data_IF_403973982645
#
_entry.id   IF_403973982645
#
_cell.length_a   1.000
_cell.length_b   1.000
_cell.length_c   1.000
_cell.angle_alpha   90.00
_cell.angle_beta   90.00
_cell.angle_gamma   90.00
#
_symmetry.space_group_name_H-M   'P 1'
#
loop_
_entity.id
_entity.type
_entity.pdbx_description
1 polymer ?
#
# COMPACT_ATOMS: atom_id res chain seq x y z
N UNK A 1 -6.81 -38.69 -2.67
CA UNK A 1 -6.33 -37.85 -2.63
C UNK A 1 -6.95 -36.85 -1.94
N UNK A 2 -6.99 -36.42 -0.72
CA UNK A 2 -8.28 -34.83 -0.60
C UNK A 2 -7.20 -33.97 0.07
N UNK A 3 -7.59 -33.02 -0.23
CA UNK A 3 -7.20 -31.78 0.22
C UNK A 3 -7.52 -31.24 1.48
N UNK A 4 -7.33 -30.94 2.58
CA UNK A 4 -7.53 -30.18 3.55
C UNK A 4 -6.86 -28.85 3.93
N UNK A 5 -7.53 -27.89 3.86
CA UNK A 5 -7.25 -26.60 4.53
C UNK A 5 -7.18 -25.82 5.25
N UNK A 6 -6.46 -25.13 6.06
CA UNK A 6 -6.54 -24.68 7.10
C UNK A 6 -5.77 -23.29 7.48
N UNK A 7 -6.98 -22.53 7.91
CA UNK A 7 -6.43 -21.10 8.10
C UNK A 7 -6.33 -21.02 9.50
N UNK A 8 -4.96 -20.83 9.74
CA UNK A 8 -4.08 -20.15 10.97
C UNK A 8 -4.43 -18.69 10.88
N UNK A 9 -5.09 -18.16 12.02
CA UNK A 9 -5.36 -16.71 12.23
C UNK A 9 -4.70 -16.22 13.37
N UNK A 10 -3.73 -15.17 13.31
CA UNK A 10 -3.08 -14.00 14.34
C UNK A 10 -4.03 -13.15 14.33
N UNK A 11 -5.26 -12.97 13.55
CA UNK A 11 -5.76 -11.16 13.94
C UNK A 11 -7.21 -12.30 13.54
N UNK A 12 -8.34 -11.56 14.24
CA UNK A 12 -9.82 -12.26 13.96
C UNK A 12 -10.05 -10.65 12.84
N UNK A 13 -10.14 -9.56 12.77
CA UNK A 13 -10.48 -8.87 11.89
C UNK A 13 -10.20 -8.82 10.83
N UNK A 14 -9.00 -9.93 10.31
CA UNK A 14 -8.69 -10.50 9.04
C UNK A 14 -9.56 -11.44 8.11
N UNK A 15 -11.57 -10.78 8.24
CA UNK A 15 -12.38 -11.22 7.81
C UNK A 15 -12.55 -11.82 6.18
N UNK A 16 -12.17 -10.93 5.54
CA UNK A 16 -11.92 -10.82 3.91
C UNK A 16 -11.34 -11.97 3.57
N UNK A 17 -9.82 -12.29 4.61
CA UNK A 17 -8.64 -13.28 3.84
C UNK A 17 -9.59 -14.51 4.80
N UNK A 18 -10.45 -14.73 5.13
CA UNK A 18 -11.22 -16.18 5.83
C UNK A 18 -12.16 -16.47 4.80
N UNK A 19 -12.90 -14.86 4.38
CA UNK A 19 -14.03 -15.30 3.26
C UNK A 19 -13.13 -16.11 2.13
N UNK A 20 -12.08 -15.01 1.58
CA UNK A 20 -11.12 -15.98 0.60
C UNK A 20 -10.98 -16.96 0.36
N UNK A 21 -10.44 -17.72 1.97
CA UNK A 21 -9.95 -19.08 2.15
C UNK A 21 -11.27 -20.11 1.36
N UNK A 22 -12.30 -19.74 2.54
CA UNK A 22 -13.86 -20.16 2.10
C UNK A 22 -14.55 -20.58 0.71
N UNK A 23 -14.22 -19.82 0.09
CA UNK A 23 -15.20 -19.26 -1.33
C UNK A 23 -13.65 -19.91 -2.11
N UNK A 24 -12.27 -20.26 -1.93
CA UNK A 24 -11.74 -21.07 -2.92
C UNK A 24 -12.23 -22.73 -2.28
N UNK A 25 -12.05 -22.92 -1.02
CA UNK A 25 -12.44 -24.14 -0.69
C UNK A 25 -13.48 -24.55 -1.40
N UNK A 26 -14.68 -24.07 -1.10
CA UNK A 26 -15.81 -24.23 -1.57
C UNK A 26 -15.44 -24.50 -3.31
N UNK A 27 -15.34 -23.73 -4.06
CA UNK A 27 -14.92 -23.47 -5.26
C UNK A 27 -14.34 -24.87 -5.65
N UNK A 28 -13.46 -25.51 -4.92
CA UNK A 28 -12.52 -27.08 -4.87
C UNK A 28 -13.08 -28.04 -4.37
N UNK A 29 -14.53 -27.97 -3.49
CA UNK A 29 -14.61 -28.86 -2.45
C UNK A 29 -13.66 -29.26 -1.53
N UNK A 30 -13.06 -28.68 -0.72
CA UNK A 30 -11.89 -28.63 0.32
C UNK A 30 -12.68 -28.77 1.08
N UNK A 31 -11.26 -30.07 2.62
CA UNK A 31 -12.09 -29.36 3.59
C UNK A 31 -11.84 -28.24 4.40
N UNK A 32 -12.18 -27.35 5.15
CA UNK A 32 -11.54 -26.12 5.60
C UNK A 32 -12.04 -26.32 7.31
N UNK A 33 -10.71 -25.75 7.47
CA UNK A 33 -10.59 -25.56 9.39
C UNK A 33 -10.14 -24.47 9.50
N UNK A 34 -10.80 -23.36 10.55
CA UNK A 34 -10.31 -22.03 10.46
C UNK A 34 -9.80 -22.26 12.31
N UNK A 35 -8.83 -22.20 12.47
CA UNK A 35 -8.22 -21.68 13.90
C UNK A 35 -8.09 -20.42 13.91
N UNK A 36 -8.53 -19.77 15.38
CA UNK A 36 -8.25 -18.81 15.49
C UNK A 36 -7.16 -18.97 16.87
N UNK A 37 -6.24 -18.12 16.89
CA UNK A 37 -4.87 -17.62 17.15
C UNK A 37 -4.75 -16.37 17.89
N UNK A 38 -5.90 -15.29 17.50
CA UNK A 38 -5.69 -13.80 17.85
C UNK A 38 -5.52 -13.55 18.82
N UNK A 39 -6.19 -13.98 20.17
CA UNK A 39 -5.96 -13.89 21.56
C UNK A 39 -4.19 -14.43 22.08
N UNK A 40 -3.39 -15.00 21.50
CA UNK A 40 -2.09 -15.60 21.31
C UNK A 40 -1.22 -14.27 21.38
N UNK A 41 -1.18 -12.93 22.62
CA UNK A 41 -0.60 -12.19 21.58
C UNK A 41 1.64 -12.53 21.40
N UNK A 42 1.84 -13.77 21.83
CA UNK A 42 3.54 -14.00 22.03
C UNK A 42 3.34 -14.09 20.52
N UNK A 43 4.54 -13.88 19.65
CA UNK A 43 4.52 -14.85 18.49
C UNK A 43 5.08 -16.32 18.35
N UNK A 44 6.16 -16.27 19.77
CA UNK A 44 6.56 -17.87 19.75
C UNK A 44 5.60 -18.66 20.11
N UNK A 45 4.14 -18.63 20.65
CA UNK A 45 3.15 -19.82 20.97
C UNK A 45 2.57 -19.85 20.32
N UNK A 46 2.21 -18.57 19.13
CA UNK A 46 1.56 -19.12 17.83
C UNK A 46 2.47 -19.94 16.71
N UNK A 47 3.25 -19.51 17.18
CA UNK A 47 3.75 -20.61 15.53
C UNK A 47 3.82 -22.02 16.27
N UNK A 48 4.76 -22.51 17.88
CA UNK A 48 4.10 -23.38 18.37
C UNK A 48 2.78 -24.09 18.56
N UNK A 49 1.80 -23.43 18.38
CA UNK A 49 0.29 -23.68 17.81
C UNK A 49 -0.19 -23.90 16.34
N UNK A 50 0.82 -23.41 15.24
CA UNK A 50 0.41 -23.06 14.16
C UNK A 50 1.14 -24.95 13.65
N UNK A 51 2.88 -25.07 14.48
CA UNK A 51 2.59 -26.64 14.10
C UNK A 51 2.17 -27.83 14.68
N UNK A 52 1.77 -27.51 15.40
CA UNK A 52 0.99 -28.49 16.35
C UNK A 52 -0.44 -28.93 15.85
N UNK A 53 -0.90 -27.67 15.42
CA UNK A 53 -2.46 -27.60 14.47
C UNK A 53 -1.61 -28.45 12.76
N UNK A 54 -0.72 -27.98 11.98
CA UNK A 54 -0.74 -29.17 11.29
C UNK A 54 -0.22 -30.20 11.56
N UNK A 55 0.49 -30.63 12.16
CA UNK A 55 0.60 -31.93 12.46
C UNK A 55 0.02 -32.67 12.75
N UNK A 56 -1.40 -32.28 13.67
CA UNK A 56 -2.37 -32.78 14.32
C UNK A 56 -3.04 -33.36 13.02
N UNK A 57 -3.61 -32.32 11.71
CA UNK A 57 -4.47 -32.80 10.84
C UNK A 57 -4.02 -33.45 10.09
N UNK A 58 -2.30 -33.51 9.87
CA UNK A 58 -1.47 -34.42 9.03
C UNK A 58 -1.60 -35.63 9.74
N UNK A 59 -1.69 -36.20 11.03
CA UNK A 59 -1.99 -37.57 11.30
C UNK A 59 -3.49 -37.99 11.53
N UNK A 60 -4.53 -37.33 11.11
CA UNK A 60 -5.97 -37.49 10.98
C UNK A 60 -5.93 -37.57 9.49
N UNK A 61 -5.50 -36.62 8.35
CA UNK A 61 -5.59 -37.57 6.54
C UNK A 61 -5.12 -38.72 6.39
N UNK A 62 -5.34 -39.12 5.60
CA UNK A 62 -5.24 -40.17 4.93
C UNK A 62 -3.69 -40.32 4.22
N UNK A 63 -2.63 -40.98 4.20
CA UNK A 63 -1.48 -41.09 3.80
C UNK A 63 -2.02 -40.88 2.16
N UNK A 64 -0.64 -39.87 1.49
CA UNK A 64 -1.08 -39.35 0.37
C UNK A 64 -1.74 -38.10 0.60
N UNK A 65 -2.76 -38.04 1.14
CA UNK A 65 -3.37 -36.54 0.91
C UNK A 65 -2.82 -35.21 1.35
N UNK A 66 -3.55 -33.96 0.62
CA UNK A 66 -3.00 -32.56 0.72
C UNK A 66 -3.50 -31.99 1.96
N UNK A 67 -2.24 -31.56 2.59
CA UNK A 67 -3.05 -30.11 4.10
C UNK A 67 -2.21 -29.03 3.34
N UNK A 68 -2.87 -27.91 3.08
CA UNK A 68 -2.50 -26.53 2.74
C UNK A 68 -3.05 -25.54 4.32
N UNK A 69 -1.53 -25.15 4.41
CA UNK A 69 -1.94 -24.23 5.68
C UNK A 69 -1.13 -23.36 4.91
N UNK A 70 -2.22 -21.78 5.54
CA UNK A 70 -2.43 -20.56 5.24
C UNK A 70 -2.62 -19.43 6.60
N UNK A 71 -1.99 -18.84 6.77
CA UNK A 71 -2.32 -17.56 7.29
C UNK A 71 -3.24 -16.58 6.91
N UNK A 72 -3.71 -15.26 7.38
CA UNK A 72 -4.28 -14.39 7.45
C UNK A 72 -3.65 -13.66 6.02
N UNK A 73 -2.27 -13.60 6.22
CA UNK A 73 -1.53 -13.04 5.22
C UNK A 73 -1.39 -13.55 3.83
N UNK A 74 -1.82 -14.56 3.59
CA UNK A 74 -1.89 -15.43 2.28
C UNK A 74 -3.28 -15.15 1.71
N UNK A 75 -3.46 -14.70 0.25
CA UNK A 75 -4.78 -14.53 -0.29
C UNK A 75 -4.83 -15.65 -1.50
N UNK A 76 -5.65 -16.53 -1.47
CA UNK A 76 -5.50 -17.25 -3.04
C UNK A 76 -6.20 -16.31 -3.89
N UNK A 77 -5.78 -16.18 -4.97
CA UNK A 77 -5.70 -15.64 -6.31
C UNK A 77 -7.08 -16.25 -7.44
N UNK A 78 -6.08 -17.57 -7.82
CA UNK A 78 -6.58 -18.04 -9.03
C UNK A 78 -7.36 -19.44 -8.44
N UNK A 79 -7.83 -20.22 -8.90
CA UNK A 79 -8.75 -21.69 -8.79
C UNK A 79 -8.12 -22.89 -9.18
N UNK A 80 -6.35 -22.81 -8.78
CA UNK A 80 -5.52 -23.92 -9.33
C UNK A 80 -5.74 -24.59 -8.13
N UNK A 81 -5.97 -26.10 -8.38
CA UNK A 81 -5.80 -27.53 -7.44
C UNK A 81 -4.46 -27.80 -7.02
N UNK A 82 -4.53 -27.82 -5.70
CA UNK A 82 -3.32 -27.98 -4.73
C UNK A 82 -2.86 -29.41 -5.28
N UNK A 83 -3.61 -30.60 -6.01
CA UNK A 83 -3.19 -32.06 -6.40
C UNK A 83 -2.30 -31.22 -7.63
N UNK A 84 -2.63 -30.76 -8.66
CA UNK A 84 -2.08 -30.44 -9.69
C UNK A 84 -0.43 -29.21 -9.58
N UNK A 85 -0.21 -28.69 -8.33
CA UNK A 85 0.84 -28.22 -7.88
C UNK A 85 2.10 -29.79 -7.25
N UNK A 86 1.52 -30.46 -6.93
CA UNK A 86 1.61 -31.42 -6.35
C UNK A 86 2.20 -32.73 -6.84
N UNK A 87 1.77 -32.80 -8.41
CA UNK A 87 1.65 -33.85 -9.65
C UNK A 87 3.18 -33.56 -10.07
N UNK A 88 3.68 -35.18 -10.03
CA UNK A 88 5.12 -35.63 -10.44
C UNK A 88 6.64 -34.85 -9.55
N UNK A 89 6.00 -34.43 -8.35
CA UNK A 89 7.05 -34.12 -7.73
C UNK A 89 7.86 -34.89 -6.66
N UNK A 90 9.39 -34.92 -6.36
CA UNK A 90 9.90 -35.72 -5.63
C UNK A 90 10.00 -35.48 -4.17
N UNK A 91 9.48 -33.94 -3.87
CA UNK A 91 9.19 -33.48 -2.57
C UNK A 91 7.97 -33.33 -2.45
N UNK A 92 7.65 -33.67 -0.64
CA UNK A 92 6.28 -33.90 -0.44
C UNK A 92 5.96 -32.39 0.12
N UNK A 93 6.00 -31.40 -0.09
CA UNK A 93 6.39 -29.92 0.40
C UNK A 93 6.02 -28.92 -0.42
N UNK A 94 5.70 -28.20 -0.55
CA UNK A 94 6.02 -26.64 -1.21
C UNK A 94 6.19 -25.63 0.04
N UNK A 95 7.52 -25.51 0.16
CA UNK A 95 7.56 -23.59 0.50
C UNK A 95 8.63 -23.02 -0.18
N UNK A 96 8.45 -21.40 -0.30
CA UNK A 96 8.67 -20.88 -0.97
C UNK A 96 9.45 -19.67 -0.47
N UNK A 97 10.48 -19.38 -0.85
CA UNK A 97 11.42 -18.02 -0.71
C UNK A 97 11.33 -16.94 -1.32
N UNK A 98 11.52 -15.64 -1.17
CA UNK A 98 11.98 -14.58 -2.04
C UNK A 98 13.33 -13.95 -1.58
N UNK A 99 14.27 -14.35 -1.98
CA UNK A 99 15.66 -13.65 -1.31
C UNK A 99 15.84 -15.06 -0.35
N UNK A 100 16.10 -14.26 0.59
CA UNK A 100 16.46 -14.87 2.34
C UNK A 100 15.64 -14.93 3.37
N UNK A 101 14.08 -14.63 2.21
CA UNK A 101 12.71 -14.65 3.54
C UNK A 101 11.97 -15.76 2.75
N UNK A 102 11.83 -16.43 3.68
CA UNK A 102 10.67 -17.93 3.37
C UNK A 102 8.84 -17.56 3.50
N UNK A 103 8.01 -17.17 2.85
CA UNK A 103 7.08 -16.98 2.68
C UNK A 103 6.22 -17.77 4.09
N UNK A 104 6.29 -17.97 4.72
CA UNK A 104 5.88 -18.78 6.12
C UNK A 104 4.00 -19.12 5.94
N UNK A 105 3.30 -17.82 5.41
CA UNK A 105 2.00 -17.47 5.54
C UNK A 105 1.71 -18.75 4.62
N UNK A 106 1.64 -19.04 3.27
CA UNK A 106 1.65 -20.18 2.70
C UNK A 106 2.89 -21.82 2.75
N UNK A 107 2.54 -22.62 2.91
CA UNK A 107 2.86 -23.91 2.95
C UNK A 107 1.67 -25.18 2.32
N UNK A 108 2.38 -25.46 1.50
CA UNK A 108 1.18 -27.47 0.93
C UNK A 108 2.44 -28.33 1.25
N UNK A 109 1.63 -29.57 2.10
CA UNK A 109 2.40 -30.63 2.40
C UNK A 109 1.43 -32.00 1.90
N UNK A 110 1.94 -32.72 1.10
CA UNK A 110 1.79 -34.25 1.14
C UNK A 110 1.73 -35.11 2.18
N UNK A 111 0.90 -35.48 2.92
CA UNK A 111 0.97 -36.71 3.88
C UNK A 111 1.57 -37.71 3.99
N UNK A 112 2.47 -37.42 4.17
CA UNK A 112 3.50 -38.90 4.11
C UNK A 112 4.77 -39.09 5.75
N UNK A 113 4.90 -40.15 5.70
CA UNK A 113 5.74 -40.37 7.29
C UNK A 113 6.86 -38.91 6.97
N UNK A 114 7.47 -39.15 5.91
CA UNK A 114 8.55 -37.58 6.03
C UNK A 114 8.33 -36.47 6.39
N UNK A 115 7.28 -36.28 5.72
CA UNK A 115 6.24 -35.08 5.68
C UNK A 115 5.71 -34.41 7.54
N UNK A 116 5.39 -35.34 8.15
CA UNK A 116 5.15 -35.98 9.31
C UNK A 116 6.60 -35.59 10.62
N UNK A 117 7.74 -36.27 10.00
CA UNK A 117 8.71 -36.12 10.93
C UNK A 117 9.51 -34.99 10.99
N UNK A 118 9.27 -34.03 9.79
CA UNK A 118 9.63 -33.08 9.15
C UNK A 118 8.90 -31.89 10.15
N UNK A 119 7.43 -31.44 10.13
CA UNK A 119 6.85 -30.86 11.11
C UNK A 119 6.94 -31.17 12.37
N UNK A 120 7.52 -32.55 13.00
CA UNK A 120 7.85 -32.41 13.99
C UNK A 120 9.19 -32.17 14.76
N UNK A 121 9.62 -32.04 13.50
CA UNK A 121 11.54 -31.45 13.79
C UNK A 121 11.15 -30.01 14.17
N UNK A 122 9.76 -29.48 13.20
CA UNK A 122 9.88 -27.91 13.19
C UNK A 122 9.44 -27.37 14.75
N UNK A 123 8.53 -28.53 15.30
CA UNK A 123 7.64 -28.09 15.99
C UNK A 123 8.85 -27.82 17.29
N UNK A 124 9.94 -28.99 17.20
CA UNK A 124 10.37 -29.08 18.19
C UNK A 124 11.55 -27.84 18.10
N UNK A 125 12.01 -27.05 16.87
CA UNK A 125 12.86 -25.84 16.89
C UNK A 125 11.40 -24.60 17.33
N UNK A 126 10.26 -24.65 17.53
CA UNK A 126 9.53 -23.70 18.29
C UNK A 126 9.36 -23.83 19.99
N UNK A 127 9.98 -24.84 20.32
CA UNK A 127 9.70 -24.68 21.76
C UNK A 127 10.98 -23.94 22.47
N UNK A 128 10.00 -23.27 23.68
CA UNK A 128 11.13 -21.96 24.86
C UNK A 128 12.38 -22.40 25.35
N UNK A 129 13.12 -23.47 24.75
CA UNK A 129 14.42 -23.75 25.38
C UNK A 129 15.59 -23.41 25.04
N UNK A 130 15.26 -22.45 23.43
CA UNK A 130 16.13 -22.12 23.02
C UNK A 130 16.63 -20.40 23.44
N UNK A 131 17.94 -20.32 23.24
CA UNK A 131 18.34 -19.00 24.07
C UNK A 131 17.84 -17.91 22.90
N UNK A 132 17.78 -17.96 21.80
CA UNK A 132 17.21 -17.14 21.38
C UNK A 132 15.78 -17.55 20.13
N UNK A 133 14.47 -16.40 20.53
CA UNK A 133 13.69 -16.92 19.06
C UNK A 133 14.15 -17.08 17.65
N UNK A 134 13.81 -18.06 17.34
CA UNK A 134 13.95 -18.59 15.39
C UNK A 134 12.89 -17.37 15.03
N UNK A 135 13.13 -16.46 13.86
CA UNK A 135 12.03 -16.42 13.51
C UNK A 135 11.46 -17.46 12.45
N UNK A 136 9.84 -17.47 12.04
CA UNK A 136 9.50 -18.49 10.87
C UNK A 136 10.30 -18.77 10.08
N UNK A 137 10.83 -17.56 9.48
CA UNK A 137 11.54 -18.02 8.27
C UNK A 137 12.75 -18.93 8.43
N UNK A 138 13.51 -18.58 9.72
CA UNK A 138 14.59 -19.02 9.43
C UNK A 138 14.10 -20.41 10.37
N UNK A 139 13.15 -20.97 10.62
CA UNK A 139 12.59 -22.30 10.83
C UNK A 139 12.95 -23.18 9.87
N UNK A 140 11.60 -22.68 8.52
CA UNK A 140 11.55 -22.95 7.72
C UNK A 140 12.52 -23.27 6.48
N UNK A 141 13.90 -22.47 6.56
CA UNK A 141 15.10 -23.20 5.92
C UNK A 141 15.19 -23.98 5.59
N UNK A 142 15.16 -25.02 7.20
CA UNK A 142 15.38 -26.35 6.95
C UNK A 142 14.55 -27.39 5.63
N UNK A 143 13.38 -26.61 5.39
CA UNK A 143 12.73 -27.31 4.17
C UNK A 143 13.36 -26.99 2.95
N UNK A 144 14.60 -26.83 2.83
CA UNK A 144 14.75 -26.25 1.66
C UNK A 144 14.19 -25.60 0.48
N UNK A 145 13.42 -24.22 1.00
CA UNK A 145 12.53 -23.62 0.30
C UNK A 145 12.91 -23.37 -0.64
N UNK A 146 11.72 -23.61 -2.14
CA UNK A 146 12.16 -23.09 -3.47
C UNK A 146 12.07 -21.81 -3.65
N UNK A 147 12.76 -21.29 -4.72
CA UNK A 147 12.11 -19.64 -4.71
C UNK A 147 10.88 -19.81 -6.08
N UNK A 148 10.03 -18.29 -5.26
CA UNK A 148 8.75 -18.39 -5.39
C UNK A 148 9.02 -18.61 -7.12
N UNK A 149 9.30 -17.97 -8.48
CA UNK A 149 8.98 -17.85 -9.48
C UNK A 149 8.92 -19.35 -10.08
N UNK A 150 9.24 -20.60 -9.18
CA UNK A 150 9.50 -21.56 -9.54
C UNK A 150 7.91 -22.26 -10.11
N UNK A 151 8.15 -22.60 -11.29
CA UNK A 151 7.10 -23.13 -12.07
C UNK A 151 6.96 -24.67 -12.12
N UNK A 152 5.39 -25.02 -11.86
CA UNK A 152 4.72 -25.94 -12.06
C UNK A 152 3.81 -26.13 -12.78
N UNK A 153 4.02 -26.90 -14.21
CA UNK A 153 3.04 -27.04 -15.42
C UNK A 153 2.32 -25.52 -15.93
N UNK A 154 3.41 -24.69 -15.70
CA UNK A 154 3.06 -23.29 -16.13
C UNK A 154 2.46 -22.37 -14.75
N UNK A 155 1.93 -22.66 -14.05
CA UNK A 155 1.57 -22.08 -12.96
C UNK A 155 2.47 -21.64 -11.77
N UNK A 156 2.53 -21.29 -11.16
CA UNK A 156 3.21 -20.85 -9.93
C UNK A 156 2.52 -20.95 -8.20
N UNK A 157 3.12 -21.45 -7.36
CA UNK A 157 2.34 -21.92 -6.14
C UNK A 157 2.21 -20.66 -5.37
N UNK A 158 2.99 -19.71 -5.36
CA UNK A 158 2.76 -18.60 -4.45
C UNK A 158 3.94 -17.30 -5.04
N UNK A 159 3.15 -16.26 -5.34
CA UNK A 159 4.01 -15.13 -5.19
C UNK A 159 4.13 -13.61 -4.07
N UNK A 160 5.11 -13.10 -3.74
CA UNK A 160 5.01 -12.28 -2.85
C UNK A 160 4.16 -10.64 -3.40
N UNK A 161 3.83 -10.31 -2.44
CA UNK A 161 3.35 -8.83 -2.77
C UNK A 161 3.70 -7.73 -1.62
N UNK A 162 3.91 -6.69 -2.38
CA UNK A 162 3.81 -5.59 -1.00
C UNK A 162 3.64 -4.44 -1.79
N UNK A 163 3.53 -2.82 -1.00
CA UNK A 163 2.99 -1.84 -1.63
C UNK A 163 4.18 -1.18 -2.76
N UNK A 164 5.05 -1.64 -2.88
CA UNK A 164 6.03 -1.06 -3.39
C UNK A 164 6.76 -1.99 -5.00
N UNK A 165 6.04 -3.60 -4.68
CA UNK A 165 6.56 -4.45 -5.79
C UNK A 165 6.05 -4.76 -7.26
N UNK A 166 6.65 -4.77 -8.22
CA UNK A 166 6.02 -5.23 -9.55
C UNK A 166 4.95 -5.88 -9.15
N UNK A 167 3.73 -6.08 -10.28
CA UNK A 167 2.49 -6.66 -9.95
C UNK A 167 2.43 -7.72 -11.47
N UNK A 168 3.41 -8.06 -11.93
CA UNK A 168 3.57 -9.10 -12.76
C UNK A 168 2.57 -10.52 -12.17
N UNK A 169 2.56 -10.57 -11.43
CA UNK A 169 1.06 -11.80 -10.93
C UNK A 169 0.04 -11.47 -10.86
N UNK A 170 -0.61 -10.26 -11.53
CA UNK A 170 -1.72 -10.09 -11.70
C UNK A 170 -2.50 -11.09 -13.40
N UNK A 171 -1.44 -10.80 -13.93
CA UNK A 171 -1.43 -11.79 -15.28
C UNK A 171 -1.01 -13.38 -15.58
N UNK A 172 -0.19 -13.53 -14.32
CA UNK A 172 0.26 -15.14 -14.49
C UNK A 172 -0.68 -16.01 -13.32
N UNK A 173 -0.72 -17.48 -13.56
CA UNK A 173 -1.38 -17.93 -13.43
C UNK A 173 -0.61 -18.58 -11.50
N UNK A 174 -1.37 -17.47 -10.69
CA UNK A 174 -0.54 -17.87 -9.63
C UNK A 174 -1.81 -18.60 -8.43
N UNK A 175 -1.58 -19.45 -7.98
CA UNK A 175 -2.65 -19.74 -6.33
C UNK A 175 -2.31 -18.94 -5.98
N UNK A 176 -1.57 -18.67 -5.47
CA UNK A 176 -1.74 -17.61 -3.77
C UNK A 176 -0.72 -16.34 -3.93
N UNK A 177 -0.67 -15.33 -3.04
CA UNK A 177 -0.59 -14.00 -2.82
C UNK A 177 -0.10 -14.22 -1.50
N UNK A 178 1.78 -14.03 -1.44
CA UNK A 178 1.67 -13.91 0.14
C UNK A 178 2.38 -12.46 0.33
N UNK A 179 1.59 -11.75 1.06
CA UNK A 179 1.69 -10.13 1.61
C UNK A 179 3.27 -10.38 2.25
N UNK A 180 3.89 -9.54 1.73
CA UNK A 180 5.24 -9.29 2.44
C UNK A 180 5.38 -7.53 2.78
N UNK A 181 5.93 -7.40 4.11
CA UNK A 181 6.21 -6.22 4.20
C UNK A 181 7.26 -5.54 3.66
N UNK A 182 7.44 -4.05 4.01
CA UNK A 182 8.86 -2.83 3.48
C UNK A 182 10.01 -4.05 3.57
N UNK A 183 10.86 -3.94 2.53
CA UNK A 183 12.34 -4.66 2.91
C UNK A 183 13.19 -4.57 4.09
N UNK A 184 12.68 -3.33 4.87
CA UNK A 184 13.23 -2.70 5.89
C UNK A 184 12.45 -2.95 7.05
N UNK A 185 11.64 -3.66 7.42
CA UNK A 185 10.71 -3.77 8.29
C UNK A 185 11.34 -5.14 9.01
N UNK A 186 11.12 -5.10 10.65
CA UNK A 186 11.82 -6.44 11.42
C UNK A 186 11.25 -7.93 11.02
N UNK A 187 11.78 -8.82 10.91
CA UNK A 187 11.45 -10.29 10.62
C UNK A 187 10.24 -10.75 11.34
N UNK A 188 8.83 -11.03 11.61
CA UNK A 188 7.95 -11.56 11.68
C UNK A 188 7.53 -10.14 12.11
N UNK A 189 7.11 -9.30 11.65
CA UNK A 189 6.28 -8.02 12.24
C UNK A 189 4.90 -8.14 11.19
N UNK A 190 3.92 -7.58 11.86
CA UNK A 190 2.82 -7.93 11.01
C UNK A 190 2.50 -7.14 9.95
N UNK A 191 2.15 -7.37 9.16
CA UNK A 191 2.17 -6.58 7.30
C UNK A 191 1.21 -5.54 7.50
N UNK A 192 0.63 -4.62 6.95
CA UNK A 192 0.33 -3.05 6.82
C UNK A 192 -1.33 -4.17 6.75
N UNK A 193 -1.85 -4.24 7.89
CA UNK A 193 -3.60 -4.91 7.65
C UNK A 193 -4.46 -4.19 6.35
N UNK A 194 -4.64 -2.85 7.17
CA UNK A 194 -5.49 -2.10 5.87
C UNK A 194 -5.29 -2.49 4.39
N UNK A 195 -3.91 -2.62 4.19
CA UNK A 195 -3.73 -3.46 2.53
C UNK A 195 -4.11 -4.62 2.44
N UNK A 196 -3.83 -5.84 3.54
CA UNK A 196 -4.22 -7.12 3.73
C UNK A 196 -6.11 -7.02 3.47
N UNK A 197 -6.70 -6.20 4.43
CA UNK A 197 -8.35 -6.57 3.69
C UNK A 197 -8.33 -6.06 3.17
N UNK A 198 -7.96 -4.79 2.15
CA UNK A 198 -8.31 -4.19 1.23
C UNK A 198 -7.97 -4.60 -0.13
N UNK A 199 -6.97 -5.59 -0.25
CA UNK A 199 -6.50 -6.18 -1.38
C UNK A 199 -7.30 -7.90 -1.37
N UNK A 200 -7.68 -8.31 -0.01
CA UNK A 200 -8.48 -9.64 0.34
C UNK A 200 -10.04 -9.46 -0.39
N UNK A 201 -10.42 -7.97 0.01
CA UNK A 201 -11.82 -7.63 -0.25
C UNK A 201 -11.92 -7.56 -2.19
N UNK A 202 -11.22 -6.86 -2.72
CA UNK A 202 -10.92 -6.57 -3.68
C UNK A 202 -10.92 -7.88 -4.68
N UNK A 203 -9.71 -8.63 -4.43
CA UNK A 203 -9.75 -9.89 -4.95
C UNK A 203 -11.34 -10.98 -5.00
N UNK A 204 -11.56 -11.37 -3.42
CA UNK A 204 -12.68 -11.59 -3.51
C UNK A 204 -14.35 -11.21 -4.51
N UNK A 205 -14.37 -9.89 -4.43
CA UNK A 205 -15.18 -8.63 -5.28
C UNK A 205 -14.68 -9.07 -6.79
N UNK A 206 -13.72 -9.38 -7.01
CA UNK A 206 -13.14 -9.96 -8.55
C UNK A 206 -13.65 -10.81 -8.95
N UNK A 207 -13.18 -11.98 -8.01
CA UNK A 207 -13.46 -12.98 -7.99
C UNK A 207 -15.00 -13.96 -7.99
N UNK A 208 -15.58 -13.45 -7.81
CA UNK A 208 -17.52 -13.13 -6.86
C UNK A 208 -18.32 -12.81 -8.52
N UNK A 209 -17.76 -11.57 -9.10
CA UNK A 209 -18.27 -10.91 -10.63
C UNK A 209 -17.60 -11.76 -11.90
N UNK A 210 -16.41 -12.47 -11.43
CA UNK A 210 -15.76 -13.09 -13.05
C UNK A 210 -15.09 -11.73 -13.57
N UNK A 211 -15.00 -10.81 -12.94
CA UNK A 211 -13.95 -9.40 -13.26
C UNK A 211 -12.31 -9.69 -13.26
N UNK A 212 -11.39 -8.93 -14.13
CA UNK A 212 -9.74 -9.01 -13.85
C UNK A 212 -9.57 -8.33 -12.69
N UNK A 213 -8.75 -8.19 -11.84
CA UNK A 213 -7.96 -7.45 -11.19
C UNK A 213 -8.16 -6.31 -11.66
N UNK A 214 -7.42 -5.22 -11.08
CA UNK A 214 -7.43 -3.62 -11.54
C UNK A 214 -8.29 -3.49 -12.51
N UNK A 215 -9.15 -3.51 -12.77
CA UNK A 215 -10.25 -2.89 -14.49
C UNK A 215 -10.82 -2.17 -13.17
N UNK A 216 -11.42 -1.13 -13.85
CA UNK A 216 -11.94 0.05 -13.01
C UNK A 216 -12.88 0.15 -14.29
N UNK A 217 -14.34 0.83 -13.86
CA UNK A 217 -15.14 1.21 -15.23
C UNK A 217 -14.38 2.84 -15.17
N UNK A 218 -14.33 3.25 -16.43
CA UNK A 218 -13.95 4.74 -17.19
C UNK A 218 -15.24 5.03 -16.81
N UNK A 219 -14.97 6.36 -15.95
CA UNK A 219 -16.28 7.57 -16.02
C UNK A 219 -15.86 7.96 -17.75
N UNK A 220 -17.51 7.45 -18.45
CA UNK A 220 -17.55 8.45 -19.94
C UNK A 220 -17.61 9.69 -19.57
N UNK A 221 -16.99 10.58 -19.68
CA UNK A 221 -16.67 11.78 -20.11
C UNK A 221 -16.89 11.98 -21.41
N UNK A 222 -17.98 12.37 -22.34
CA UNK A 222 -17.86 12.60 -23.69
C UNK A 222 -17.48 14.07 -24.43
N UNK A 223 -16.77 14.55 -23.08
CA UNK A 223 -16.39 16.11 -23.64
C UNK A 223 -14.80 16.07 -23.51
N UNK A 224 -14.25 16.83 -24.47
CA UNK A 224 -12.64 17.04 -24.11
C UNK A 224 -12.76 18.08 -22.75
N UNK A 225 -12.45 17.14 -21.66
CA UNK A 225 -12.11 17.68 -20.05
C UNK A 225 -10.78 18.95 -20.36
N UNK A 226 -10.79 20.01 -19.80
CA UNK A 226 -9.83 20.85 -20.17
C UNK A 226 -8.31 20.53 -19.50
N UNK A 227 -7.20 20.85 -20.41
CA UNK A 227 -6.39 20.65 -19.56
C UNK A 227 -5.92 21.14 -18.30
N UNK A 228 -6.58 22.16 -18.03
CA UNK A 228 -6.37 23.47 -16.65
C UNK A 228 -7.96 23.67 -16.70
N UNK A 229 -8.25 23.67 -15.34
CA UNK A 229 -9.18 24.39 -14.68
C UNK A 229 -9.24 25.05 -13.21
N UNK A 230 -9.88 26.15 -13.59
CA UNK A 230 -9.49 26.62 -12.08
C UNK A 230 -11.13 27.36 -11.13
N UNK A 231 -11.71 26.83 -10.16
CA UNK A 231 -12.23 27.10 -9.01
C UNK A 231 -12.48 27.88 -8.03
N UNK A 232 -13.13 29.25 -7.77
CA UNK A 232 -13.06 30.50 -7.38
C UNK A 232 -11.94 30.94 -7.21
N UNK A 233 -11.46 31.15 -8.31
CA UNK A 233 -9.75 31.84 -8.39
C UNK A 233 -9.37 32.98 -7.04
N UNK A 234 -10.65 34.18 -7.25
CA UNK A 234 -10.50 34.74 -6.38
C UNK A 234 -10.40 34.81 -5.14
N UNK A 235 -10.27 33.30 -4.88
CA UNK A 235 -10.63 32.97 -3.51
C UNK A 235 -8.97 33.47 -2.32
N UNK A 236 -9.15 33.92 -0.96
CA UNK A 236 -7.41 33.93 -0.06
C UNK A 236 -6.62 32.57 -0.28
N UNK A 237 -7.38 31.65 0.37
CA UNK A 237 -6.67 30.31 -0.16
C UNK A 237 -7.26 29.28 -1.50
N UNK A 238 -5.89 28.96 -2.10
CA UNK A 238 -6.04 28.24 -2.85
C UNK A 238 -5.17 26.70 -2.67
N UNK A 239 -5.51 26.09 -3.28
CA UNK A 239 -4.83 24.57 -3.55
C UNK A 239 -4.44 24.16 -4.93
N UNK A 240 -3.46 23.60 -5.11
CA UNK A 240 -3.21 23.47 -6.31
C UNK A 240 -3.15 22.29 -6.33
N UNK A 241 -2.91 21.43 -7.79
CA UNK A 241 -2.69 20.18 -7.68
C UNK A 241 -3.02 20.01 -9.54
N UNK A 242 -1.54 18.92 -9.76
CA UNK A 242 -1.38 18.51 -11.24
C UNK A 242 -0.93 16.86 -11.07
N UNK A 243 -1.83 16.20 -12.45
CA UNK A 243 -1.52 15.11 -12.83
C UNK A 243 -1.59 14.57 -14.17
N UNK A 244 -0.71 14.09 -14.18
CA UNK A 244 -0.55 13.62 -15.85
C UNK A 244 -1.59 12.56 -16.54
N UNK A 245 -2.04 12.35 -18.07
CA UNK A 245 -2.45 11.06 -18.13
C UNK A 245 -1.91 9.46 -17.62
N UNK A 246 -1.09 9.15 -17.26
CA UNK A 246 -0.58 8.13 -17.18
C UNK A 246 -0.77 7.83 -15.76
N UNK A 247 -1.44 8.52 -14.60
CA UNK A 247 -1.82 8.64 -13.52
C UNK A 247 -2.96 8.91 -13.06
N UNK A 248 -3.98 9.17 -14.50
CA UNK A 248 -5.02 9.90 -14.24
C UNK A 248 -6.02 9.21 -13.13
N UNK A 249 -6.12 7.11 -13.51
CA UNK A 249 -6.88 7.06 -12.52
C UNK A 249 -6.77 7.24 -10.96
N UNK A 250 -5.88 7.29 -10.33
CA UNK A 250 -6.06 8.39 -8.98
C UNK A 250 -6.01 9.76 -8.75
N UNK A 251 -5.63 10.00 -10.05
CA UNK A 251 -5.29 12.09 -9.85
C UNK A 251 -7.30 12.32 -10.27
N UNK A 252 -7.73 11.30 -10.71
CA UNK A 252 -9.21 11.91 -10.84
C UNK A 252 -10.21 11.78 -9.39
N UNK A 253 -9.66 10.80 -9.08
CA UNK A 253 -10.16 10.83 -7.42
C UNK A 253 -10.06 11.42 -6.60
N UNK A 254 -8.40 11.79 -6.23
CA UNK A 254 -8.30 13.42 -6.05
C UNK A 254 -8.84 14.55 -6.09
N UNK A 255 -8.89 14.89 -7.43
CA UNK A 255 -9.67 16.18 -7.85
C UNK A 255 -10.95 16.06 -7.89
N UNK A 256 -11.77 14.88 -7.83
CA UNK A 256 -13.30 14.82 -7.19
C UNK A 256 -13.54 15.15 -5.06
N UNK A 257 -12.13 14.88 -5.09
CA UNK A 257 -12.11 14.98 -3.28
C UNK A 257 -11.65 16.28 -2.96
N UNK A 258 -10.86 16.46 -4.03
CA UNK A 258 -10.40 18.29 -3.78
C UNK A 258 -11.23 19.25 -4.16
N UNK A 259 -12.25 19.31 -5.42
CA UNK A 259 -13.05 19.84 -5.50
C UNK A 259 -14.61 20.12 -4.47
N UNK A 260 -14.29 18.69 -3.62
CA UNK A 260 -15.77 18.59 -3.19
C UNK A 260 -15.08 19.73 -1.55
N UNK A 261 -14.00 19.59 -1.06
CA UNK A 261 -13.12 20.22 -0.01
C UNK A 261 -13.48 21.75 -0.73
N UNK A 262 -12.60 22.19 -1.42
CA UNK A 262 -12.48 23.22 -1.71
C UNK A 262 -14.23 24.12 -2.00
N UNK A 263 -14.71 23.71 -2.50
CA UNK A 263 -16.91 24.06 -2.88
C UNK A 263 -16.95 24.21 -1.32
N UNK A 264 -16.43 23.34 -0.34
CA UNK A 264 -17.53 23.30 1.27
C UNK A 264 -16.82 24.69 1.81
N UNK A 265 -15.18 25.10 1.52
CA UNK A 265 -14.81 25.59 2.35
C UNK A 265 -14.41 27.47 1.53
N UNK A 266 -15.22 27.48 1.13
CA UNK A 266 -15.23 28.42 -0.27
C UNK A 266 -13.47 28.89 -1.02
N UNK A 267 -12.81 27.84 -0.38
CA UNK A 267 -11.37 28.11 -1.45
C UNK A 267 -10.99 27.83 -2.85
N UNK A 268 -9.99 28.57 -2.90
CA UNK A 268 -9.61 28.55 -4.89
C UNK A 268 -9.28 26.72 -5.32
N UNK A 269 -8.99 26.31 -5.99
CA UNK A 269 -8.50 25.18 -6.43
C UNK A 269 -7.83 25.64 -8.30
N UNK A 270 -7.09 25.18 -8.43
CA UNK A 270 -6.41 25.24 -9.32
C UNK A 270 -6.12 23.44 -9.91
N UNK A 271 -6.77 23.08 -10.92
CA UNK A 271 -6.17 21.81 -11.02
C UNK A 271 -5.31 21.50 -12.78
N UNK A 272 -4.73 20.89 -12.65
CA UNK A 272 -3.72 20.79 -13.97
C UNK A 272 -3.56 19.09 -14.39
N UNK A 273 -4.41 18.82 -15.28
CA UNK A 273 -4.49 17.47 -16.33
C UNK A 273 -3.34 16.79 -17.02
N UNK A 274 -2.59 17.69 -17.32
CA UNK A 274 -1.59 17.51 -18.12
C UNK A 274 -0.63 18.45 -17.54
N UNK A 275 0.86 18.48 -17.91
CA UNK A 275 2.11 19.58 -18.22
C UNK A 275 1.62 20.51 -18.52
N UNK A 276 1.43 22.06 -18.28
CA UNK A 276 1.34 23.29 -18.99
C UNK A 276 2.69 23.63 -20.43
N UNK A 277 2.04 23.71 -21.00
CA UNK A 277 2.76 24.16 -22.35
C UNK A 277 4.26 25.09 -21.73
N UNK A 278 3.26 25.89 -20.94
CA UNK A 278 4.13 27.37 -20.44
C UNK A 278 5.59 27.22 -19.53
N UNK A 279 5.55 25.69 -18.86
CA UNK A 279 6.54 25.26 -17.74
C UNK A 279 7.87 25.34 -18.97
N UNK A 280 7.57 24.50 -19.74
CA UNK A 280 9.13 24.97 -21.25
C UNK A 280 10.12 24.02 -21.05
N UNK A 281 9.83 22.69 -20.74
CA UNK A 281 10.74 21.94 -20.14
C UNK A 281 10.25 20.15 -20.30
N UNK A 282 10.64 19.23 -20.24
CA UNK A 282 10.03 17.77 -20.73
C UNK A 282 10.78 17.01 -19.05
N UNK A 283 10.25 16.69 -18.52
CA UNK A 283 10.02 16.37 -17.14
C UNK A 283 8.74 15.32 -16.66
N UNK A 284 9.22 14.49 -15.72
CA UNK A 284 7.96 14.23 -14.76
C UNK A 284 7.24 15.18 -13.62
N UNK A 285 5.92 14.79 -13.60
CA UNK A 285 5.07 15.74 -13.39
C UNK A 285 5.02 16.10 -11.93
N UNK A 286 5.82 15.30 -10.99
CA UNK A 286 6.48 15.90 -9.92
C UNK A 286 7.60 16.96 -9.87
N UNK A 287 7.76 17.41 -10.83
CA UNK A 287 9.25 18.65 -10.92
C UNK A 287 8.55 19.68 -11.26
N UNK A 288 7.23 20.19 -11.84
CA UNK A 288 6.24 21.16 -11.77
C UNK A 288 5.56 21.92 -10.72
N UNK A 289 6.09 20.96 -9.32
CA UNK A 289 5.25 21.89 -8.12
C UNK A 289 5.94 22.84 -7.99
N UNK A 290 7.18 23.39 -8.14
CA UNK A 290 7.67 24.44 -8.44
C UNK A 290 7.18 25.69 -8.91
N UNK A 291 6.75 25.50 -9.78
CA UNK A 291 6.35 26.14 -11.35
C UNK A 291 4.83 26.48 -10.95
N UNK A 292 4.24 25.64 -10.79
CA UNK A 292 2.87 25.88 -10.23
C UNK A 292 2.35 26.90 -9.00
N UNK A 293 3.52 26.26 -8.09
CA UNK A 293 3.64 27.11 -6.94
C UNK A 293 4.08 28.76 -7.25
N UNK A 294 4.99 28.78 -8.11
CA UNK A 294 5.61 30.39 -8.27
C UNK A 294 4.80 31.12 -9.31
N UNK A 295 3.17 30.25 -10.15
CA UNK A 295 2.49 30.97 -10.51
C UNK A 295 1.56 31.47 -10.32
N UNK A 296 1.08 30.93 -9.07
CA UNK A 296 -0.13 31.08 -8.56
C UNK A 296 0.56 31.75 -7.26
N UNK A 297 1.57 31.86 -6.34
CA UNK A 297 1.64 32.37 -5.11
C UNK A 297 1.27 34.33 -5.51
N UNK A 298 0.98 34.67 -5.98
CA UNK A 298 0.80 36.52 -5.95
C UNK A 298 -0.45 36.70 -6.45
N UNK A 299 -1.25 35.49 -6.36
CA UNK A 299 -2.83 35.73 -6.81
C UNK A 299 -3.85 35.65 -5.49
N UNK A 300 -2.98 34.66 -4.37
CA UNK A 300 -4.13 33.96 -3.18
C UNK A 300 -2.63 34.98 -1.94
N UNK A 301 -3.48 34.72 -0.96
CA UNK A 301 -2.71 34.98 0.50
C UNK A 301 -2.40 33.61 0.79
N UNK A 302 -2.81 32.41 0.91
CA UNK A 302 -2.30 31.36 1.17
C UNK A 302 -2.26 30.72 -0.30
N UNK A 303 -1.57 29.24 -0.72
CA UNK A 303 -1.41 28.53 -1.92
C UNK A 303 -0.60 27.22 -0.79
N UNK A 304 -1.87 26.55 -1.57
CA UNK A 304 -1.16 25.22 -1.10
C UNK A 304 -0.77 24.15 -2.23
N UNK A 305 0.47 23.46 -2.19
CA UNK A 305 0.72 22.24 -3.22
C UNK A 305 0.11 21.04 -2.73
N UNK A 306 -0.64 20.28 -3.42
CA UNK A 306 -1.18 18.85 -2.96
C UNK A 306 -1.08 18.00 -4.00
N UNK A 307 -0.30 16.66 -3.72
CA UNK A 307 -0.05 15.87 -4.86
C UNK A 307 -1.17 15.14 -5.50
N UNK A 308 -0.93 14.55 -6.30
CA UNK A 308 -1.91 13.90 -6.96
C UNK A 308 -2.45 12.56 -6.53
N UNK A 309 -2.06 11.67 -5.28
CA UNK A 309 -1.78 10.72 -4.40
C UNK A 309 -2.44 10.69 -3.12
N UNK A 310 -2.83 12.20 -2.73
CA UNK A 310 -3.08 13.11 -1.36
C UNK A 310 -4.95 13.04 -1.15
N UNK A 311 -5.57 12.63 -0.42
CA UNK A 311 -7.20 12.76 0.24
C UNK A 311 -7.40 13.87 0.99
N UNK A 312 -8.26 14.47 1.07
CA UNK A 312 -8.36 15.49 2.44
C UNK A 312 -9.66 14.12 2.30
N UNK A 313 -9.74 13.62 3.84
CA UNK A 313 -10.46 12.57 4.39
C UNK A 313 -11.47 13.14 5.07
N UNK A 314 -10.93 14.09 6.23
CA UNK A 314 -11.69 15.07 6.79
C UNK A 314 -12.17 16.41 6.54
N UNK A 315 -13.40 15.96 5.37
CA UNK A 315 -13.46 17.15 4.58
C UNK A 315 -14.25 18.32 5.58
N UNK A 316 -14.69 18.17 6.32
CA UNK A 316 -15.19 19.16 7.97
C UNK A 316 -14.22 20.02 8.11
N UNK A 317 -13.31 19.47 8.36
CA UNK A 317 -11.75 20.38 8.42
C UNK A 317 -10.97 21.27 7.87
N UNK A 318 -11.38 22.41 8.39
CA UNK A 318 -11.09 23.59 7.65
C UNK A 318 -9.26 24.54 7.59
N UNK A 319 -8.57 24.87 6.85
CA UNK A 319 -7.28 24.73 6.74
C UNK A 319 -6.75 25.74 7.77
N UNK A 320 -7.89 27.46 7.77
CA UNK A 320 -7.12 28.24 9.07
C UNK A 320 -6.95 28.38 10.21
N UNK A 321 -6.83 27.02 10.48
CA UNK A 321 -6.61 27.24 12.09
C UNK A 321 -4.77 26.48 11.99
N UNK A 322 -4.83 25.71 11.23
CA UNK A 322 -3.40 25.90 10.42
C UNK A 322 -2.49 26.91 10.28
N UNK A 323 -3.08 27.83 9.48
CA UNK A 323 -3.03 29.34 8.69
C UNK A 323 -2.10 30.12 9.93
N UNK A 324 -2.32 29.96 11.52
CA UNK A 324 -2.21 31.14 12.39
C UNK A 324 -0.99 31.53 12.85
N UNK A 325 0.10 32.45 12.61
CA UNK A 325 1.15 33.06 13.09
C UNK A 325 2.32 32.16 12.45
N UNK A 326 1.99 32.10 11.72
CA UNK A 326 2.83 30.97 10.86
C UNK A 326 2.94 31.24 9.11
N UNK A 327 4.27 31.48 8.32
CA UNK A 327 4.46 31.74 7.12
C UNK A 327 4.42 30.54 5.97
N UNK A 328 4.58 29.64 6.53
CA UNK A 328 4.69 28.59 5.92
C UNK A 328 3.79 26.64 6.49
N UNK A 329 3.63 26.00 6.14
CA UNK A 329 3.05 24.99 6.34
C UNK A 329 3.56 23.75 5.74
N UNK A 330 4.49 22.86 6.58
CA UNK A 330 5.21 21.61 6.02
C UNK A 330 4.91 20.92 6.84
N UNK A 331 4.79 19.21 6.82
CA UNK A 331 4.65 18.01 7.29
C UNK A 331 5.98 17.18 7.44
N UNK A 332 6.20 16.86 8.96
CA UNK A 332 7.03 15.97 8.90
C UNK A 332 7.23 14.71 8.36
N UNK A 333 8.44 14.06 7.86
CA UNK A 333 7.84 12.94 7.21
C UNK A 333 8.88 11.59 7.61
N UNK A 334 8.34 10.69 7.70
CA UNK A 334 8.38 9.44 8.08
C UNK A 334 9.99 9.14 7.76
N UNK A 335 10.50 9.09 6.86
CA UNK A 335 11.47 8.94 6.47
C UNK A 335 12.55 9.90 5.56
N UNK A 336 12.03 11.16 5.68
CA UNK A 336 13.21 12.64 5.20
C UNK A 336 12.72 13.63 6.46
N UNK A 337 13.47 14.85 6.33
CA UNK A 337 13.19 15.95 7.07
C UNK A 337 11.76 16.49 7.21
N UNK A 338 10.89 16.75 5.55
CA UNK A 338 9.63 16.74 5.24
C UNK A 338 8.99 16.51 4.47
N UNK A 339 7.94 15.98 3.98
CA UNK A 339 7.26 15.55 3.17
C UNK A 339 6.84 16.81 2.08
N UNK A 340 7.28 16.55 1.07
CA UNK A 340 6.95 17.50 -0.31
C UNK A 340 5.12 17.52 -0.88
N UNK A 341 4.31 15.99 -0.31
CA UNK A 341 3.36 16.35 -0.91
C UNK A 341 1.61 16.98 -0.55
N UNK A 342 2.12 17.81 0.70
CA UNK A 342 1.55 18.68 1.09
C UNK A 342 2.13 20.06 1.69
N UNK A 343 1.95 21.14 0.98
CA UNK A 343 2.85 22.17 1.56
C UNK A 343 2.59 23.94 1.26
N UNK A 344 2.19 24.39 2.14
CA UNK A 344 1.31 25.67 2.10
C UNK A 344 2.49 26.92 2.28
N UNK A 345 2.20 27.71 1.40
CA UNK A 345 3.33 29.42 1.61
C UNK A 345 2.20 30.60 1.70
N UNK A 346 2.06 31.06 2.52
CA UNK A 346 2.15 32.65 2.90
C UNK A 346 2.27 33.46 1.48
N UNK A 347 1.67 34.44 0.81
CA UNK A 347 2.05 35.40 0.03
C UNK A 347 3.26 35.99 0.31
N UNK A 348 4.09 35.64 0.90
CA UNK A 348 5.26 36.95 1.57
C UNK A 348 6.66 36.52 0.26
N UNK A 349 7.19 37.97 0.73
CA UNK A 349 8.26 38.45 -0.53
C UNK A 349 9.33 36.94 0.30
N UNK A 350 9.71 36.70 0.91
CA UNK A 350 10.03 35.40 1.32
C UNK A 350 10.21 33.87 1.21
N UNK A 351 8.99 33.92 0.99
CA UNK A 351 8.11 32.60 0.31
C UNK A 351 8.62 32.81 -1.33
N UNK A 352 8.13 33.95 -1.35
CA UNK A 352 8.40 33.97 -3.05
C UNK A 352 9.94 33.98 -3.69
N UNK A 353 10.75 34.51 -2.84
CA UNK A 353 12.24 33.92 -2.85
C UNK A 353 12.61 32.55 -2.97
N UNK A 354 12.34 32.23 -1.91
CA UNK A 354 12.68 30.43 -1.88
C UNK A 354 11.91 29.77 -2.33
N UNK A 355 10.98 29.69 -2.99
CA UNK A 355 10.20 29.44 -4.64
C UNK A 355 10.92 29.55 -5.50
N UNK A 356 11.17 30.73 -5.89
CA UNK A 356 11.86 31.40 -6.86
C UNK A 356 13.15 30.45 -7.08
N UNK A 357 13.98 30.10 -5.70
CA UNK A 357 15.63 29.63 -6.12
C UNK A 357 14.83 28.16 -6.07
N UNK A 358 14.11 27.63 -5.55
CA UNK A 358 13.49 25.61 -6.01
C UNK A 358 13.49 25.78 -6.92
N UNK A 359 12.82 26.72 -8.04
CA UNK A 359 12.08 26.54 -9.69
C UNK A 359 13.53 26.38 -10.42
N UNK A 360 14.66 27.62 -9.95
CA UNK A 360 15.73 27.65 -10.37
C UNK A 360 16.79 26.33 -10.59
N UNK A 361 16.68 25.70 -9.27
CA UNK A 361 18.07 24.69 -8.90
C UNK A 361 17.16 23.35 -10.25
N UNK A 362 15.52 23.22 -9.80
CA UNK A 362 15.17 22.38 -10.55
C UNK A 362 15.26 22.59 -12.40
N UNK A 363 15.28 24.12 -12.51
CA UNK A 363 15.97 24.11 -14.03
C UNK A 363 17.21 23.47 -14.54
N UNK A 364 18.18 23.82 -13.86
CA UNK A 364 19.19 23.57 -13.97
C UNK A 364 19.76 22.30 -14.08
N UNK A 365 18.67 21.02 -13.07
CA UNK A 365 18.85 19.62 -13.06
C UNK A 365 19.31 19.04 -14.40
N UNK A 366 20.46 18.02 -14.41
CA UNK A 366 20.45 17.44 -16.08
C UNK A 366 19.54 15.85 -15.82
N UNK A 367 19.28 15.58 -14.89
CA UNK A 367 17.83 14.13 -15.24
C UNK A 367 17.18 14.38 -14.10
N UNK A 368 15.62 14.83 -15.00
CA UNK A 368 14.16 14.60 -14.52
C UNK A 368 13.24 13.63 -14.91
N UNK A 369 13.99 12.79 -15.21
CA UNK A 369 13.60 11.34 -16.20
C UNK A 369 12.53 10.69 -15.32
N UNK A 370 12.64 10.67 -13.82
CA UNK A 370 11.42 10.01 -12.64
C UNK A 370 11.38 10.86 -11.74
N UNK A 371 10.17 10.64 -10.80
CA UNK A 371 10.11 11.45 -9.35
C UNK A 371 11.70 11.11 -8.65
N UNK A 372 12.03 10.01 -8.72
CA UNK A 372 13.10 9.96 -7.85
C UNK A 372 14.56 10.35 -8.31
N UNK A 373 14.61 10.53 -9.47
CA UNK A 373 15.86 11.24 -10.10
C UNK A 373 16.54 12.03 -9.77
N UNK A 374 18.22 12.02 -9.36
CA UNK A 374 19.03 13.14 -8.61
C UNK A 374 17.93 13.23 -6.93
N UNK A 375 17.50 12.67 -5.96
CA UNK A 375 16.88 12.72 -5.11
C UNK A 375 15.29 13.13 -5.40
N UNK A 376 14.63 13.43 -6.12
CA UNK A 376 13.79 13.91 -6.46
C UNK A 376 13.58 15.35 -6.17
N UNK A 377 11.95 15.93 -5.90
CA UNK A 377 11.82 17.53 -6.56
C UNK A 377 11.73 18.03 -4.64
N UNK A 378 11.75 16.73 -3.92
CA UNK A 378 11.14 16.81 -2.37
C UNK A 378 12.76 17.16 -1.41
N UNK A 379 13.69 16.34 -2.47
CA UNK A 379 15.16 16.71 -1.83
C UNK A 379 16.03 18.37 -2.08
N UNK A 380 15.19 18.90 -3.44
CA UNK A 380 15.43 20.30 -3.61
C UNK A 380 14.64 21.06 -2.49
N UNK A 381 13.47 20.86 -2.37
CA UNK A 381 12.50 21.75 -1.28
C UNK A 381 13.50 21.93 -0.19
N UNK A 382 13.65 20.74 0.77
CA UNK A 382 14.73 20.20 1.50
C UNK A 382 15.63 21.48 1.82
N UNK A 383 16.93 20.90 0.77
CA UNK A 383 17.78 21.34 0.97
C UNK A 383 17.61 22.85 0.74
N UNK A 384 17.43 23.89 0.05
CA UNK A 384 16.76 25.11 -0.04
C UNK A 384 16.18 25.58 1.20
N UNK A 385 15.20 25.03 2.01
CA UNK A 385 14.72 25.24 3.10
C UNK A 385 16.18 25.20 4.04
N UNK A 386 16.42 24.62 4.21
CA UNK A 386 17.93 24.01 5.06
C UNK A 386 18.84 25.50 5.27
N UNK A 387 19.36 25.67 4.11
CA UNK A 387 20.39 26.60 3.38
C UNK A 387 19.62 28.12 4.35
N UNK A 388 17.68 28.44 4.10
CA UNK A 388 17.89 29.79 4.48
C UNK A 388 17.06 29.32 5.73
N UNK A 389 17.95 28.40 7.20
CA UNK A 389 17.29 28.28 8.06
C UNK A 389 15.81 28.20 8.15
N UNK A 390 15.07 27.83 7.37
CA UNK A 390 13.58 27.40 7.39
C UNK A 390 13.25 25.61 7.51
N UNK A 391 11.74 25.39 7.88
CA UNK A 391 12.24 23.88 7.90
C UNK A 391 12.31 23.38 9.43
N UNK A 392 12.79 24.09 10.22
CA UNK A 392 13.29 23.71 11.49
C UNK A 392 12.08 22.80 12.14
N UNK A 393 13.13 21.73 12.89
CA UNK A 393 11.91 20.42 13.69
C UNK A 393 10.86 21.25 14.39
N UNK A 394 11.23 22.25 14.99
CA UNK A 394 9.82 23.35 15.65
C UNK A 394 8.79 23.44 14.71
N UNK A 395 9.48 24.06 13.55
CA UNK A 395 8.31 24.58 13.00
C UNK A 395 7.47 23.07 11.60
N UNK A 396 7.96 22.30 11.87
CA UNK A 396 7.73 21.48 11.14
C UNK A 396 6.58 20.72 11.84
N UNK A 397 4.89 20.42 11.24
CA UNK A 397 3.26 19.77 11.57
C UNK A 397 4.04 18.16 11.35
N UNK A 398 3.38 17.78 12.64
CA UNK A 398 4.06 16.29 12.41
C UNK A 398 2.84 15.54 11.63
N UNK A 399 3.59 14.32 11.28
CA UNK A 399 2.66 13.97 10.04
C UNK A 399 1.50 13.09 10.04
N UNK A 400 0.91 12.98 11.38
CA UNK A 400 -0.32 12.52 11.85
C UNK A 400 -1.46 13.86 11.98
N UNK A 401 -1.11 14.68 12.05
CA UNK A 401 -1.69 15.98 12.11
C UNK A 401 -2.34 16.19 10.30
N UNK A 402 -0.77 16.59 9.78
CA UNK A 402 -0.54 16.77 8.32
C UNK A 402 -0.20 15.92 7.22
N UNK A 403 -0.80 15.59 6.32
CA UNK A 403 0.05 14.64 5.02
C UNK A 403 0.80 13.23 5.81
N UNK A 404 -1.00 12.83 6.47
CA UNK A 404 -0.55 11.74 7.01
C UNK A 404 -0.25 10.26 5.89
N UNK A 405 0.88 9.44 5.86
CA UNK A 405 1.31 8.10 5.70
C UNK A 405 0.16 7.62 5.85
N UNK A 406 -0.65 6.79 4.65
CA UNK A 406 -1.39 5.90 4.41
C UNK A 406 -1.38 4.62 5.37
N UNK A 407 -0.20 4.18 6.12
CA UNK A 407 0.01 3.35 7.02
C UNK A 407 -0.80 3.91 8.35
N UNK A 408 -0.34 5.08 8.70
CA UNK A 408 -0.52 5.78 9.82
C UNK A 408 -2.01 6.34 9.76
N UNK A 409 -2.90 6.03 8.64
CA UNK A 409 -3.92 6.93 8.19
C UNK A 409 -4.86 6.13 9.57
N UNK A 410 -5.92 7.17 10.38
CA UNK A 410 -7.21 6.75 10.80
C UNK A 410 -8.12 7.11 11.03
N UNK A 411 -9.19 6.74 11.51
CA UNK A 411 -10.86 7.53 11.04
C UNK A 411 -10.61 9.72 10.89
N UNK A 412 -9.67 9.71 12.20
CA UNK A 412 -10.03 11.49 11.73
C UNK A 412 -8.56 12.18 11.87
N UNK A 413 -7.80 10.93 10.45
CA UNK A 413 -6.98 11.99 9.89
C UNK A 413 -6.87 12.97 8.65
N UNK A 414 -6.91 14.02 8.78
CA UNK A 414 -7.25 14.86 8.08
C UNK A 414 -7.33 15.04 6.87
N UNK A 415 -5.47 15.17 5.91
CA UNK A 415 -5.08 14.92 4.67
C UNK A 415 -4.51 13.83 4.83
N UNK A 416 -4.80 12.46 3.64
CA UNK A 416 -4.09 11.20 3.77
C UNK A 416 -2.96 11.33 2.43
N UNK A 417 -1.73 10.76 2.41
CA UNK A 417 -1.12 10.66 1.79
C UNK A 417 -0.30 8.77 1.22
N UNK A 418 -0.97 8.90 -0.27
CA UNK A 418 -0.75 7.19 -0.59
C UNK A 418 0.42 6.90 -1.35
N UNK A 419 1.47 7.40 -0.68
CA UNK A 419 3.47 7.47 -0.85
C UNK A 419 3.43 6.16 -0.84
N UNK A 420 4.68 6.08 -1.84
CA UNK A 420 5.07 4.64 -2.39
C UNK A 420 4.43 3.15 -2.07
N UNK A 421 3.65 3.74 -3.19
CA UNK A 421 2.92 2.34 -3.83
C UNK A 421 2.99 2.20 -5.16
N UNK A 422 2.52 1.22 -5.89
CA UNK A 422 2.60 0.92 -7.12
C UNK A 422 0.71 1.39 -7.77
N UNK A 423 0.70 1.93 -8.41
CA UNK A 423 -0.24 2.61 -9.47
C UNK A 423 -1.14 1.79 -8.97
N UNK A 424 -1.53 1.11 -9.19
CA UNK A 424 -2.77 0.17 -9.60
C UNK A 424 -3.19 0.15 -7.59
N UNK A 425 -2.15 -0.16 -6.31
CA UNK A 425 -2.48 -0.60 -5.28
C UNK A 425 -2.78 0.63 -4.76
N UNK A 426 -2.22 2.11 -5.55
CA UNK A 426 -2.78 3.26 -5.08
C UNK A 426 -3.89 3.80 -5.44
N UNK A 427 -4.66 3.23 -6.40
CA UNK A 427 -5.81 3.54 -7.02
C UNK A 427 -6.93 2.83 -6.16
N UNK A 428 -6.30 1.45 -5.66
CA UNK A 428 -7.73 1.00 -5.25
C UNK A 428 -7.45 1.95 -3.51
N UNK A 429 -6.49 1.88 -2.91
CA UNK A 429 -6.31 2.11 -1.68
C UNK A 429 -6.62 4.00 -1.66
N UNK A 430 -6.94 4.42 -2.65
CA UNK A 430 -7.72 5.79 -2.39
C UNK A 430 -9.17 5.75 -3.20
N UNK A 431 -9.69 4.73 -3.64
CA UNK A 431 -11.00 4.65 -4.08
C UNK A 431 -11.65 4.08 -2.57
N UNK A 432 -10.99 3.46 -2.08
CA UNK A 432 -11.57 2.74 -0.73
C UNK A 432 -11.59 4.11 0.53
N UNK A 433 -10.06 5.69 0.17
CA UNK A 433 -10.22 6.27 1.26
C UNK A 433 -11.17 7.28 0.85
N UNK A 434 -11.88 7.60 -0.37
CA UNK A 434 -12.52 8.55 -1.00
C UNK A 434 -13.78 7.97 -0.31
N UNK A 435 -14.28 6.77 -0.55
CA UNK A 435 -15.03 6.19 0.14
C UNK A 435 -15.78 6.64 1.48
N UNK A 436 -14.34 6.38 2.40
CA UNK A 436 -15.01 6.67 3.86
C UNK A 436 -14.92 8.19 3.87
N UNK A 437 -13.96 9.06 3.44
CA UNK A 437 -14.69 10.57 3.18
C UNK A 437 -15.71 10.82 3.07
N UNK A 438 -16.16 10.01 2.30
CA UNK A 438 -18.03 10.31 2.06
C UNK A 438 -18.72 10.00 2.71
N UNK A 439 -18.24 8.80 3.44
CA UNK A 439 -19.43 8.25 4.75
C UNK A 439 -18.70 9.35 5.84
N UNK A 440 -17.51 9.85 6.15
CA UNK A 440 -17.42 10.82 7.13
C UNK A 440 -17.87 12.27 6.70
N UNK A 441 -17.93 12.93 5.46
CA UNK A 441 -18.70 14.18 5.50
C UNK A 441 -20.37 13.99 5.25
N UNK A 442 -20.96 12.91 5.06
CA UNK A 442 -22.64 12.45 5.43
C UNK A 442 -22.35 12.40 6.92
N UNK A 443 -21.69 11.55 7.75
CA UNK A 443 -22.21 11.36 9.18
C UNK A 443 -22.06 13.00 9.71
N UNK A 444 -23.35 12.82 10.09
CA UNK A 444 -23.84 14.25 11.38
C UNK A 444 -23.14 14.38 12.56
N UNK A 445 -22.49 13.33 12.76
CA UNK A 445 -21.29 13.56 13.88
C UNK A 445 -20.29 13.99 14.33
#
# INVERSE_FOLDING_TARGET
MTTHVISFFADDSARASLQNHRAYCERQGYTHEYVDASAIGWPQLRMIMKYQVLLRTLRACAEGDLVLLLTQDCLLKSDIRCETLMEDRETDWIAAQDSDYVMASFQLWRNTMMSRALVTHLFGGTKLCYETPLSESDLLTLLKPEPFDRGYNEQLAVSPVALDTSMFWVDLPVLALVLVDLPVAPRNYPICTKLRDLLAGHINECQAEGRPLFTWPRQNTSDPVARYEAMNSDAPIALTMLYTPNVSEYGEIAEANLRRYCARHGYALHVYRDIPDQAGWDAAGNWFKPWVLRHHLQQHQWLFWIDADVLVVDQKKPLEPLLRNVDRILAADISWHFNSGVMGFRNTQENARLLEEVAQTVSEMSDKSTVYANGGDQDVFIKVMKRHGKATDDELIDCTTLNTPFQLQTRNSFMVHYMGMQPAFRTLAMRHGERLSRELDESDF
#
